data_IF_214672126000
#
_entry.id   IF_214672126000
#
_cell.length_a   1.000
_cell.length_b   1.000
_cell.length_c   1.000
_cell.angle_alpha   90.00
_cell.angle_beta   90.00
_cell.angle_gamma   90.00
#
_symmetry.space_group_name_H-M   'P 1'
#
loop_
_entity.id
_entity.type
_entity.pdbx_description
1 polymer ?
#
# COMPACT_ATOMS: atom_id res chain seq x y z
N UNK A 1 13.57 -11.46 -4.33
CA UNK A 1 14.60 -11.95 -3.61
C UNK A 1 14.34 -11.41 -2.02
N UNK A 2 13.79 -10.31 -1.74
CA UNK A 2 13.35 -10.13 -0.66
C UNK A 2 11.96 -10.89 0.04
N UNK A 3 10.78 -11.01 -1.28
CA UNK A 3 10.31 -12.15 -0.49
C UNK A 3 10.33 -13.55 -0.44
N UNK A 4 11.45 -13.96 -1.15
CA UNK A 4 11.97 -15.38 -1.05
C UNK A 4 12.37 -15.37 0.75
N UNK A 5 12.97 -14.60 0.96
CA UNK A 5 13.89 -14.69 2.06
C UNK A 5 12.43 -14.22 2.72
N UNK A 6 11.77 -13.76 2.93
CA UNK A 6 10.52 -13.26 3.69
C UNK A 6 9.44 -14.58 4.09
N UNK A 7 9.41 -15.23 2.79
CA UNK A 7 8.94 -16.79 3.33
C UNK A 7 9.81 -18.09 3.79
N UNK A 8 10.73 -17.72 3.23
CA UNK A 8 11.92 -18.89 3.74
C UNK A 8 11.91 -18.80 5.58
N UNK A 9 11.97 -16.94 5.79
CA UNK A 9 12.36 -16.84 7.03
C UNK A 9 10.89 -17.31 8.33
N UNK A 10 10.13 -16.81 7.50
CA UNK A 10 8.32 -17.29 8.29
C UNK A 10 8.12 -18.48 8.29
N UNK A 11 8.58 -19.84 7.38
CA UNK A 11 7.77 -21.15 7.04
C UNK A 11 9.44 -21.69 8.11
N UNK A 12 10.68 -21.49 7.94
CA UNK A 12 11.52 -22.43 8.45
C UNK A 12 12.44 -22.11 10.09
N UNK A 13 12.09 -20.28 10.53
CA UNK A 13 13.09 -19.42 10.71
C UNK A 13 14.16 -19.01 10.80
N UNK A 14 14.81 -17.81 11.25
CA UNK A 14 16.19 -17.47 11.02
C UNK A 14 17.30 -18.64 10.91
N UNK A 15 17.20 -19.21 12.01
CA UNK A 15 18.45 -19.98 12.17
C UNK A 15 17.97 -21.35 11.50
N UNK A 16 17.58 -22.05 10.72
CA UNK A 16 17.15 -22.73 10.01
C UNK A 16 17.70 -22.44 8.24
N UNK A 17 17.01 -20.91 8.27
CA UNK A 17 17.33 -20.20 6.96
C UNK A 17 18.84 -19.63 6.38
N UNK A 18 19.82 -20.30 5.39
CA UNK A 18 20.77 -19.97 4.71
C UNK A 18 20.55 -19.38 3.43
N UNK A 19 21.75 -18.23 3.71
CA UNK A 19 21.81 -17.55 2.19
C UNK A 19 21.70 -18.10 1.13
N UNK A 20 22.43 -18.97 1.01
CA UNK A 20 22.68 -19.99 -0.12
C UNK A 20 20.90 -20.64 -0.73
N UNK A 21 20.13 -20.35 0.43
CA UNK A 21 19.14 -21.10 -0.08
C UNK A 21 18.01 -19.80 -0.33
N UNK A 22 18.09 -18.54 0.30
CA UNK A 22 16.88 -17.41 0.03
C UNK A 22 17.94 -17.32 -1.65
N UNK A 23 19.10 -17.58 -2.06
CA UNK A 23 19.31 -17.24 -3.18
C UNK A 23 19.03 -17.93 -4.42
N UNK A 24 18.92 -19.58 -4.26
CA UNK A 24 18.21 -20.13 -5.01
C UNK A 24 16.80 -20.08 -5.42
N UNK A 25 16.13 -19.44 -3.78
CA UNK A 25 14.32 -19.29 -3.94
C UNK A 25 14.10 -17.98 -4.80
N UNK A 26 15.37 -16.88 -4.84
CA UNK A 26 15.46 -15.94 -5.52
C UNK A 26 16.10 -15.79 -7.17
N UNK A 27 16.77 -16.99 -7.66
CA UNK A 27 17.37 -17.56 -8.54
C UNK A 27 18.67 -16.04 -8.74
N UNK A 28 19.10 -15.67 -7.70
CA UNK A 28 20.69 -15.30 -7.57
C UNK A 28 21.40 -15.57 -6.95
N UNK A 29 22.79 -14.83 -7.60
CA UNK A 29 24.17 -15.67 -6.52
C UNK A 29 24.11 -15.24 -5.56
N UNK A 30 24.56 -16.00 -3.96
CA UNK A 30 24.89 -15.80 -2.88
C UNK A 30 26.09 -14.43 -2.80
N UNK A 31 26.83 -14.41 -3.51
CA UNK A 31 27.43 -12.78 -3.72
C UNK A 31 26.86 -11.88 -3.54
N UNK A 32 25.82 -11.68 -5.15
CA UNK A 32 24.66 -11.22 -4.95
C UNK A 32 24.10 -10.40 -3.88
N UNK A 33 23.60 -11.40 -3.05
CA UNK A 33 22.90 -11.42 -1.70
C UNK A 33 23.91 -10.38 -0.64
N UNK A 34 25.07 -10.75 -0.41
CA UNK A 34 26.18 -10.26 0.15
C UNK A 34 26.50 -8.85 0.15
N UNK A 35 26.70 -8.74 -1.43
CA UNK A 35 26.70 -7.22 -1.85
C UNK A 35 25.72 -6.29 -1.57
N UNK A 36 24.46 -6.69 -1.67
CA UNK A 36 23.43 -6.05 -1.58
C UNK A 36 23.14 -5.78 0.07
N UNK A 37 22.72 -6.49 1.14
CA UNK A 37 22.74 -6.67 2.14
C UNK A 37 24.19 -7.10 3.34
N UNK A 38 25.06 -6.90 3.02
CA UNK A 38 26.02 -7.73 3.76
C UNK A 38 25.99 -8.66 4.45
N UNK A 39 24.92 -8.88 5.26
CA UNK A 39 24.76 -10.45 6.19
C UNK A 39 23.18 -11.02 6.30
N UNK A 40 22.75 -11.74 7.04
CA UNK A 40 21.61 -12.74 7.03
C UNK A 40 20.88 -11.74 7.54
N UNK A 41 21.30 -11.16 8.95
CA UNK A 41 20.72 -10.16 9.55
C UNK A 41 19.95 -9.20 8.97
N UNK A 42 20.86 -8.40 8.06
CA UNK A 42 20.69 -7.25 7.35
C UNK A 42 19.64 -7.63 6.14
N UNK A 43 19.67 -9.32 5.24
CA UNK A 43 18.25 -9.29 5.26
C UNK A 43 17.02 -9.40 5.80
N UNK A 44 17.03 -9.79 6.90
CA UNK A 44 15.88 -10.42 7.98
C UNK A 44 15.46 -8.65 7.90
N UNK A 45 16.65 -8.11 8.55
CA UNK A 45 16.45 -6.33 8.68
C UNK A 45 15.14 -5.58 7.42
N UNK A 46 15.61 -5.96 6.61
CA UNK A 46 15.28 -5.23 5.16
C UNK A 46 13.69 -6.18 5.34
N UNK A 47 13.77 -7.55 5.45
CA UNK A 47 12.20 -7.91 5.16
C UNK A 47 11.19 -7.67 5.99
N UNK A 48 11.83 -7.19 7.47
CA UNK A 48 10.68 -6.15 8.32
C UNK A 48 10.77 -5.20 8.21
N UNK A 49 11.37 -4.66 7.96
CA UNK A 49 11.19 -2.94 6.92
C UNK A 49 9.68 -2.78 5.78
N UNK A 50 10.36 -4.17 4.96
CA UNK A 50 9.12 -4.23 3.75
C UNK A 50 7.99 -4.50 4.62
N UNK A 51 7.86 -5.55 5.07
CA UNK A 51 6.59 -5.79 6.11
C UNK A 51 5.92 -4.70 7.29
N UNK A 52 6.60 -4.04 7.43
CA UNK A 52 6.24 -3.24 8.51
C UNK A 52 5.71 -2.20 7.66
N UNK A 53 6.21 -1.82 6.54
CA UNK A 53 6.05 -0.29 5.90
C UNK A 53 4.88 -0.71 5.31
N UNK A 54 4.57 -2.18 4.76
CA UNK A 54 2.78 -1.92 4.53
C UNK A 54 2.26 -1.75 3.60
N UNK A 55 2.51 -2.56 1.82
CA UNK A 55 1.02 -1.85 1.05
C UNK A 55 0.38 -0.36 0.99
N UNK A 56 1.06 0.19 0.02
CA UNK A 56 0.80 1.27 -0.79
C UNK A 56 1.29 0.63 -1.93
N UNK A 57 0.65 0.49 -2.75
CA UNK A 57 0.13 1.03 -4.13
C UNK A 57 1.00 2.38 -4.47
N UNK A 58 2.04 3.00 -4.94
CA UNK A 58 2.55 4.20 -4.18
C UNK A 58 1.28 5.30 -4.93
N UNK A 59 0.44 5.60 -3.62
CA UNK A 59 -0.46 6.39 -4.08
C UNK A 59 0.07 7.43 -2.69
N UNK A 60 0.36 8.40 -2.99
CA UNK A 60 0.57 9.27 -1.42
C UNK A 60 -1.27 9.36 -0.85
N UNK A 61 -0.53 9.55 0.34
CA UNK A 61 -2.11 9.84 1.40
C UNK A 61 -2.61 10.79 0.96
N UNK A 62 -2.17 12.07 0.19
CA UNK A 62 -2.86 12.98 -0.84
C UNK A 62 -3.69 12.33 -1.68
N UNK A 63 -3.65 11.57 -2.51
CA UNK A 63 -4.36 11.04 -3.80
C UNK A 63 -5.17 9.87 -3.31
N UNK A 64 -5.20 9.30 -2.06
CA UNK A 64 -6.48 8.95 -1.02
C UNK A 64 -7.31 9.58 -0.66
N UNK A 65 -6.90 10.50 0.31
CA UNK A 65 -7.70 11.78 0.30
C UNK A 65 -8.24 12.69 -0.88
N UNK A 66 -7.67 12.88 -1.66
CA UNK A 66 -8.28 13.40 -2.88
C UNK A 66 -9.33 12.89 -3.75
N UNK A 67 -9.42 11.61 -3.91
CA UNK A 67 -10.01 10.20 -4.39
C UNK A 67 -11.24 10.30 -3.26
N UNK A 68 -11.35 10.14 -2.26
CA UNK A 68 -12.69 10.19 -0.85
C UNK A 68 -13.26 11.77 -1.17
N UNK A 69 -12.37 12.88 -1.56
CA UNK A 69 -13.34 13.60 -1.37
C UNK A 69 -14.01 14.22 -2.93
N UNK A 70 -13.31 13.36 -4.18
CA UNK A 70 -13.98 13.53 -5.50
C UNK A 70 -15.53 12.79 -5.27
N UNK A 71 -15.33 11.45 -4.69
CA UNK A 71 -16.59 10.44 -4.35
C UNK A 71 -17.76 11.17 -2.96
N UNK A 72 -16.88 11.92 -2.68
CA UNK A 72 -18.13 12.69 -1.73
C UNK A 72 -18.88 13.25 -2.49
N UNK A 73 -18.19 14.37 -3.32
CA UNK A 73 -19.04 15.33 -4.02
C UNK A 73 -19.49 14.88 -5.04
N UNK A 74 -19.38 13.64 -5.87
CA UNK A 74 -20.69 13.01 -7.09
C UNK A 74 -21.97 12.20 -6.26
N UNK A 75 -21.49 11.94 -5.04
CA UNK A 75 -22.76 11.46 -4.25
C UNK A 75 -23.95 12.85 -3.32
N UNK A 76 -23.14 14.12 -3.08
CA UNK A 76 -23.73 15.03 -2.82
C UNK A 76 -24.32 16.06 -4.56
N UNK A 77 -23.99 16.08 -4.62
CA UNK A 77 -24.79 16.22 -6.71
C UNK A 77 -25.90 15.80 -6.50
N UNK A 78 -26.78 14.58 -6.00
CA UNK A 78 -27.79 13.73 -6.38
C UNK A 78 -28.10 14.36 -5.32
N UNK A 79 -28.24 15.41 -4.37
CA UNK A 79 -29.53 15.48 -3.39
C UNK A 79 -29.30 16.84 -3.09
N UNK A 80 -29.72 17.88 -4.45
CA UNK A 80 -29.84 18.75 -3.71
C UNK A 80 -31.97 19.27 -3.40
N UNK A 81 -32.36 19.62 -2.51
CA UNK A 81 -33.79 19.47 -2.01
C UNK A 81 -34.07 20.32 -2.84
N UNK A 82 -35.52 20.05 -3.58
CA UNK A 82 -35.97 21.37 -4.97
C UNK A 82 -36.00 22.51 -3.78
N UNK A 83 -35.77 23.76 -5.12
CA UNK A 83 -35.62 24.77 -4.61
C UNK A 83 -37.34 25.35 -4.54
N UNK A 84 -37.59 25.94 -3.38
CA UNK A 84 -38.79 26.24 -2.78
C UNK A 84 -39.09 27.52 -3.55
N UNK A 85 -40.24 27.42 -4.18
CA UNK A 85 -41.06 27.63 -5.23
C UNK A 85 -41.67 28.52 -4.83
N UNK A 86 -41.17 30.12 -5.04
CA UNK A 86 -41.50 31.26 -4.65
C UNK A 86 -43.06 31.66 -5.17
N UNK A 87 -44.22 30.90 -4.83
CA UNK A 87 -45.30 31.08 -4.91
C UNK A 87 -45.87 32.19 -4.66
N UNK A 88 -45.69 33.23 -4.48
CA UNK A 88 -46.64 34.68 -4.24
C UNK A 88 -47.36 34.88 -5.09
N UNK A 89 -48.88 34.85 -4.98
CA UNK A 89 -49.86 35.47 -6.19
C UNK A 89 -50.06 36.92 -5.50
N UNK A 90 -51.10 37.84 -6.01
CA UNK A 90 -51.22 38.96 -6.48
C UNK A 90 -50.72 39.81 -6.72
N UNK A 91 -51.41 40.76 -7.68
CA UNK A 91 -53.23 41.06 -8.10
C UNK A 91 -53.27 42.24 -8.97
N UNK A 92 -54.63 42.01 -10.08
CA UNK A 92 -54.58 43.36 -10.54
C UNK A 92 -54.99 44.33 -9.88
N UNK A 93 -54.59 45.80 -10.80
CA UNK A 93 -54.71 46.96 -10.41
C UNK A 93 -54.54 47.96 -11.52
#
# INVERSE_FOLDING_TARGET
MIEAAASLFVEQGFGATSIDQIAAAAEVSAPTIYATFGSKAGVLARAIDVAVVGDYADVPVVDRVLSLIEEAGRRHSGNLPPSPISSTPSMSG
#
